data_IF_637832471011
#
_entry.id   IF_637832471011
#
_cell.length_a   1.000
_cell.length_b   1.000
_cell.length_c   1.000
_cell.angle_alpha   90.00
_cell.angle_beta   90.00
_cell.angle_gamma   90.00
#
_symmetry.space_group_name_H-M   'P 1'
#
loop_
_entity.id
_entity.type
_entity.pdbx_description
1 polymer ?
#
# COMPACT_ATOMS: atom_id res chain seq x y z
N UNK A 1 6.44 -14.91 -2.45
CA UNK A 1 5.31 -14.12 -2.44
C UNK A 1 4.78 -13.64 -1.44
N UNK A 2 4.61 -12.13 -1.68
CA UNK A 2 3.72 -11.38 -0.38
C UNK A 2 2.78 -10.57 -0.67
N UNK A 3 1.59 -10.78 0.58
CA UNK A 3 0.24 -10.42 0.19
C UNK A 3 0.84 -8.40 0.30
N UNK A 4 -0.25 -7.88 0.32
CA UNK A 4 -0.61 -6.67 0.17
C UNK A 4 -0.27 -5.97 1.79
N UNK A 5 0.32 -5.31 1.78
CA UNK A 5 0.00 -4.56 3.17
C UNK A 5 -1.25 -3.86 3.75
N UNK A 6 -1.50 -3.69 2.38
CA UNK A 6 -3.16 -3.07 2.83
C UNK A 6 -4.20 -3.23 1.81
N UNK A 7 -5.57 -3.78 3.14
CA UNK A 7 -6.69 -3.90 1.98
C UNK A 7 -6.99 -2.46 0.80
N UNK A 8 -7.45 -3.03 -0.19
CA UNK A 8 -8.41 -1.73 -0.82
C UNK A 8 -8.92 -2.49 -1.81
N UNK A 9 -10.17 -1.28 -1.99
CA UNK A 9 -11.23 -2.03 -2.86
C UNK A 9 -10.90 -1.91 -4.56
N UNK A 10 -11.19 -2.83 -5.30
CA UNK A 10 -10.66 -3.14 -6.26
C UNK A 10 -9.16 -3.91 -6.62
N UNK A 11 -8.79 -4.24 -5.45
CA UNK A 11 -7.83 -5.02 -5.27
C UNK A 11 -7.38 -6.40 -6.61
N UNK A 12 -6.64 -6.47 -7.10
CA UNK A 12 -6.27 -7.26 -7.89
C UNK A 12 -5.81 -9.12 -7.15
N UNK A 13 -6.35 -9.47 -6.04
CA UNK A 13 -5.92 -10.27 -5.19
C UNK A 13 -6.28 -11.97 -5.99
N UNK A 14 -7.39 -12.00 -6.27
CA UNK A 14 -8.11 -13.02 -6.99
C UNK A 14 -7.42 -13.01 -8.27
N UNK A 15 -6.95 -12.17 -9.05
CA UNK A 15 -6.58 -12.23 -10.33
C UNK A 15 -5.30 -12.23 -10.84
N UNK A 16 -4.30 -11.82 -9.06
CA UNK A 16 -3.05 -12.05 -9.71
C UNK A 16 -2.42 -13.10 -10.53
N UNK A 17 -2.73 -14.26 -10.28
CA UNK A 17 -1.96 -15.23 -10.87
C UNK A 17 -2.04 -15.41 -12.17
N UNK A 18 -3.76 -15.22 -12.93
CA UNK A 18 -3.91 -15.10 -13.96
C UNK A 18 -3.26 -13.81 -14.73
N UNK A 19 -3.19 -13.22 -14.10
CA UNK A 19 -2.20 -11.66 -14.84
C UNK A 19 -1.34 -12.19 -14.86
N UNK A 20 -0.72 -12.68 -13.58
CA UNK A 20 0.89 -12.78 -14.13
C UNK A 20 1.35 -14.10 -14.92
N UNK A 21 0.30 -15.01 -15.24
CA UNK A 21 0.48 -16.06 -16.52
C UNK A 21 0.38 -15.68 -17.49
N UNK A 22 -0.48 -14.46 -17.95
CA UNK A 22 -0.50 -13.45 -19.33
C UNK A 22 1.01 -12.40 -19.68
N UNK A 23 1.62 -12.65 -18.48
CA UNK A 23 3.50 -11.61 -18.56
C UNK A 23 4.07 -12.48 -19.47
N UNK A 24 4.61 -11.70 -20.38
CA UNK A 24 5.89 -12.14 -21.14
C UNK A 24 6.99 -13.19 -20.03
N UNK A 25 7.54 -14.24 -21.03
CA UNK A 25 9.01 -14.49 -20.78
C UNK A 25 9.65 -13.51 -19.83
N UNK A 26 10.20 -14.12 -18.77
CA UNK A 26 11.32 -12.81 -17.89
C UNK A 26 12.67 -12.69 -18.64
N UNK A 27 12.69 -12.99 -19.86
CA UNK A 27 13.94 -12.84 -20.55
C UNK A 27 13.69 -11.47 -21.80
N UNK A 28 12.22 -11.61 -22.17
CA UNK A 28 11.73 -10.74 -22.80
C UNK A 28 11.34 -9.06 -22.48
N UNK A 29 11.98 -8.94 -21.50
CA UNK A 29 11.56 -7.67 -20.83
C UNK A 29 12.62 -7.43 -19.43
N UNK A 30 12.88 -6.39 -19.55
CA UNK A 30 13.48 -5.68 -18.33
C UNK A 30 12.95 -4.75 -17.43
N UNK A 31 11.72 -3.72 -17.51
CA UNK A 31 10.99 -3.40 -16.89
C UNK A 31 9.69 -3.69 -16.64
N UNK A 32 9.00 -3.64 -15.57
CA UNK A 32 7.67 -3.57 -15.00
C UNK A 32 6.95 -2.24 -14.38
N UNK A 33 5.90 -2.13 -15.04
CA UNK A 33 5.45 -0.67 -14.43
C UNK A 33 3.77 -0.97 -14.00
N UNK A 34 3.70 -0.76 -12.94
CA UNK A 34 2.22 -0.66 -12.34
C UNK A 34 1.83 0.54 -12.29
N UNK A 35 1.00 0.65 -13.48
CA UNK A 35 0.38 2.07 -13.58
C UNK A 35 -0.93 2.53 -12.84
N UNK A 36 -1.39 1.55 -12.06
CA UNK A 36 -2.59 1.76 -11.42
C UNK A 36 -2.36 0.44 -10.21
N UNK A 37 -1.35 0.71 -9.38
CA UNK A 37 -0.22 -0.30 -8.42
C UNK A 37 -1.57 -0.60 -7.26
N UNK A 38 -2.42 0.29 -6.77
CA UNK A 38 -3.43 0.29 -5.34
C UNK A 38 -2.96 -0.66 -4.89
N UNK A 39 -3.10 -1.77 -4.01
CA UNK A 39 -2.39 -2.31 -2.90
C UNK A 39 -1.12 -3.51 -3.66
N UNK A 40 -0.76 -3.15 -4.49
CA UNK A 40 0.30 -3.92 -5.19
C UNK A 40 0.22 -5.15 -5.47
N UNK A 41 -0.82 -5.92 -5.42
CA UNK A 41 -1.34 -7.14 -5.52
C UNK A 41 -0.49 -8.20 -6.58
N UNK A 42 -0.23 -7.87 -7.82
CA UNK A 42 0.80 -7.86 -8.85
C UNK A 42 2.21 -7.65 -8.62
N UNK A 43 2.73 -6.43 -8.29
CA UNK A 43 3.87 -6.40 -7.83
C UNK A 43 4.42 -7.45 -7.09
N UNK A 44 3.63 -7.37 -5.98
CA UNK A 44 4.46 -8.51 -4.87
C UNK A 44 4.14 -10.04 -5.06
N UNK A 45 3.59 -10.05 -6.01
CA UNK A 45 3.46 -11.64 -6.35
C UNK A 45 4.65 -12.42 -6.84
N UNK A 46 5.58 -11.69 -7.00
CA UNK A 46 7.19 -12.60 -7.35
C UNK A 46 7.96 -11.69 -6.35
N UNK A 47 9.07 -12.07 -5.68
CA UNK A 47 10.37 -11.18 -4.96
C UNK A 47 10.64 -10.22 -5.94
N UNK A 48 10.86 -10.61 -7.43
CA UNK A 48 11.34 -9.56 -8.36
C UNK A 48 10.41 -9.42 -9.72
N UNK A 49 10.09 -9.06 -10.41
CA UNK A 49 9.45 -8.86 -11.56
C UNK A 49 10.31 -8.36 -12.53
N UNK A 50 10.72 -6.94 -12.26
CA UNK A 50 11.98 -6.86 -13.59
C UNK A 50 13.23 -6.13 -13.17
N UNK A 51 14.06 -6.09 -13.55
CA UNK A 51 15.43 -5.46 -13.14
C UNK A 51 15.08 -3.62 -12.35
N UNK A 52 13.86 -3.56 -13.04
CA UNK A 52 13.61 -1.99 -13.15
C UNK A 52 11.99 -2.14 -12.57
N UNK A 53 12.09 -1.65 -11.37
CA UNK A 53 10.00 -1.86 -10.98
C UNK A 53 9.80 -0.38 -10.48
N UNK A 54 8.39 0.07 -11.25
CA UNK A 54 8.34 1.33 -10.97
C UNK A 54 6.68 1.15 -10.71
N UNK A 55 6.33 1.36 -9.97
CA UNK A 55 4.80 1.43 -9.01
C UNK A 55 4.50 3.11 -9.03
N UNK A 56 3.43 3.11 -9.21
CA UNK A 56 2.51 4.37 -9.27
C UNK A 56 1.31 4.32 -8.97
N UNK A 57 0.49 5.02 -8.41
CA UNK A 57 -0.87 5.41 -8.25
C UNK A 57 -1.29 6.98 -8.38
N UNK A 58 -2.61 6.96 -8.24
CA UNK A 58 -2.97 8.32 -8.10
C UNK A 58 -3.16 8.96 -6.57
N UNK A 59 -3.33 8.27 -5.32
CA UNK A 59 -3.39 8.40 -4.55
C UNK A 59 -2.23 8.38 -3.81
N UNK A 60 -1.42 9.44 -3.39
CA UNK A 60 -0.39 9.66 -2.88
C UNK A 60 -0.21 9.63 -1.58
N UNK A 61 -1.01 9.34 -0.68
CA UNK A 61 -1.02 8.65 0.71
C UNK A 61 -0.62 7.23 0.05
N UNK A 62 -1.25 6.29 -0.45
CA UNK A 62 -0.95 5.33 -0.62
C UNK A 62 0.52 5.14 -1.38
N UNK A 63 1.15 5.84 -2.09
CA UNK A 63 2.44 5.76 -2.75
C UNK A 63 3.51 5.99 -1.74
N UNK A 64 3.29 7.25 -0.42
CA UNK A 64 3.97 7.22 0.49
C UNK A 64 4.05 6.24 1.22
N UNK A 65 2.87 5.80 1.73
CA UNK A 65 3.08 4.17 2.35
C UNK A 65 3.78 3.54 1.65
N UNK A 66 3.86 2.76 0.47
CA UNK A 66 4.60 2.39 -0.09
C UNK A 66 6.03 2.84 -0.29
N UNK A 67 6.50 3.57 -0.43
CA UNK A 67 7.50 4.43 -0.10
C UNK A 67 8.65 3.89 1.43
N UNK A 68 7.81 4.20 2.32
CA UNK A 68 7.75 4.03 3.70
C UNK A 68 8.20 2.96 3.97
N UNK A 69 7.24 1.59 3.46
CA UNK A 69 7.27 0.43 3.67
C UNK A 69 8.94 -0.26 3.12
N UNK A 70 9.74 0.29 1.90
CA UNK A 70 10.55 0.22 0.97
C UNK A 70 11.62 0.68 1.81
N UNK A 71 11.54 1.69 2.42
CA UNK A 71 12.54 2.42 2.82
C UNK A 71 13.08 2.95 4.18
N UNK A 72 11.64 2.81 5.21
CA UNK A 72 11.92 3.20 6.55
C UNK A 72 11.14 1.80 7.25
N UNK A 73 10.62 0.37 6.98
CA UNK A 73 9.90 -0.17 7.26
C UNK A 73 9.96 -0.02 8.76
N UNK A 74 11.12 -0.11 9.76
CA UNK A 74 11.05 -0.55 10.51
C UNK A 74 10.69 0.59 11.94
N UNK A 75 10.63 2.03 11.19
CA UNK A 75 10.41 3.26 11.72
C UNK A 75 8.69 3.34 11.22
N UNK A 76 8.31 2.82 10.43
CA UNK A 76 6.73 2.88 9.80
C UNK A 76 6.23 1.88 11.18
N UNK A 77 6.67 0.69 11.59
CA UNK A 77 6.60 -0.22 12.30
C UNK A 77 6.02 0.23 13.96
N UNK A 78 6.86 1.00 14.30
CA UNK A 78 7.15 1.72 15.49
C UNK A 78 5.96 2.84 15.65
N UNK A 79 5.98 3.23 14.70
CA UNK A 79 4.74 5.06 14.64
C UNK A 79 3.27 3.69 14.37
N UNK A 80 3.05 2.37 13.48
CA UNK A 80 1.95 1.99 13.57
C UNK A 80 1.70 0.99 15.36
N UNK A 81 2.74 0.41 16.21
CA UNK A 81 2.53 -0.21 16.74
C UNK A 81 2.20 0.70 17.87
N UNK A 82 1.60 1.85 17.78
CA UNK A 82 1.40 3.09 18.88
C UNK A 82 -0.02 3.43 19.14
N UNK A 83 -0.97 2.66 18.08
CA UNK A 83 -1.44 3.12 17.72
C UNK A 83 -3.00 1.58 17.73
N UNK A 84 -4.02 2.22 18.78
CA UNK A 84 -4.92 1.13 19.13
C UNK A 84 -6.38 1.34 18.41
N UNK A 85 -6.87 0.14 17.89
CA UNK A 85 -7.93 -0.41 17.07
C UNK A 85 -9.13 0.35 17.62
N UNK A 86 -9.26 1.43 17.31
CA UNK A 86 -10.68 1.87 17.56
C UNK A 86 -11.38 2.89 16.73
N UNK A 87 -12.56 3.21 16.87
CA UNK A 87 -13.75 4.34 15.90
C UNK A 87 -12.94 5.86 16.14
N UNK A 88 -12.66 5.81 17.37
CA UNK A 88 -12.10 7.02 18.08
C UNK A 88 -10.63 7.37 17.45
N UNK A 89 -9.42 6.40 17.56
CA UNK A 89 -8.66 6.31 16.75
C UNK A 89 -8.51 6.32 14.85
N UNK A 90 -9.59 6.26 14.82
CA UNK A 90 -10.03 6.10 13.19
C UNK A 90 -10.49 7.37 12.48
N UNK A 91 -11.32 7.62 13.51
CA UNK A 91 -11.66 9.23 13.15
C UNK A 91 -10.75 10.42 13.04
N UNK A 92 -9.69 10.29 14.22
CA UNK A 92 -8.53 10.70 14.74
C UNK A 92 -7.41 10.96 13.74
N UNK A 93 -6.72 9.60 12.91
CA UNK A 93 -6.26 9.27 11.85
C UNK A 93 -6.56 9.98 10.63
N UNK A 94 -8.23 9.85 10.58
CA UNK A 94 -8.48 10.88 9.36
C UNK A 94 -8.36 11.96 9.07
N UNK A 95 -8.62 12.82 10.51
CA UNK A 95 -8.80 14.11 10.69
C UNK A 95 -7.29 14.85 10.27
N UNK A 96 -6.52 13.65 10.89
CA UNK A 96 -4.64 13.86 10.70
C UNK A 96 -4.39 13.70 9.63
N UNK A 97 -4.51 13.15 8.46
CA UNK A 97 -4.31 13.13 7.44
C UNK A 97 -4.83 14.28 6.53
N UNK A 98 -5.90 15.13 6.72
CA UNK A 98 -5.88 16.57 6.33
C UNK A 98 -5.03 17.50 6.86
N UNK A 99 -4.31 17.18 7.61
CA UNK A 99 -3.28 18.36 8.32
C UNK A 99 -1.99 18.07 7.80
N UNK A 100 -1.66 19.52 8.25
CA UNK A 100 0.06 19.42 7.74
C UNK A 100 0.77 19.18 9.30
N UNK A 101 1.95 18.78 8.55
CA UNK A 101 2.76 18.62 9.89
C UNK A 101 3.56 17.75 11.02
N UNK A 102 2.62 16.78 9.81
CA UNK A 102 3.26 14.85 9.83
C UNK A 102 4.34 14.91 9.37
N UNK A 103 5.20 13.95 9.35
CA UNK A 103 6.72 13.53 8.00
C UNK A 103 6.31 12.38 8.03
N UNK A 104 6.62 12.06 6.28
CA UNK A 104 5.59 10.97 5.71
C UNK A 104 5.81 9.71 6.41
N UNK A 105 6.43 9.32 7.07
CA UNK A 105 6.46 7.85 7.91
C UNK A 105 5.29 8.32 8.83
N UNK A 106 4.94 9.18 9.47
CA UNK A 106 3.74 9.40 10.22
C UNK A 106 2.54 9.61 9.47
N UNK A 107 2.31 10.24 8.28
CA UNK A 107 1.65 10.07 7.68
C UNK A 107 1.20 8.68 7.12
N UNK A 108 2.33 7.83 6.43
CA UNK A 108 2.34 6.72 6.17
C UNK A 108 1.48 5.53 7.36
N UNK A 109 1.78 6.21 8.62
CA UNK A 109 1.58 4.89 10.02
C UNK A 109 -0.18 5.13 9.78
N UNK A 110 -0.34 6.54 9.89
CA UNK A 110 -2.04 6.74 9.90
C UNK A 110 -2.63 6.47 8.91
N UNK A 111 -2.49 6.32 7.47
CA UNK A 111 -2.86 6.09 6.33
C UNK A 111 -3.17 4.75 6.53
N UNK A 112 -2.48 4.24 6.79
CA UNK A 112 -1.94 2.25 7.09
C UNK A 112 -3.11 2.04 8.45
N UNK A 113 -3.05 2.74 9.22
CA UNK A 113 -4.28 2.65 10.46
C UNK A 113 -5.77 2.70 9.90
N UNK A 114 -6.12 3.65 9.11
CA UNK A 114 -7.04 4.72 8.75
C UNK A 114 -7.62 2.88 7.49
N UNK A 115 -7.00 2.83 6.66
CA UNK A 115 -7.39 1.78 5.55
C UNK A 115 -7.52 0.21 6.48
N UNK A 116 -6.77 -0.31 7.39
CA UNK A 116 -6.94 -1.64 8.31
C UNK A 116 -7.82 -1.48 9.00
N UNK A 117 -8.95 -0.32 8.92
CA UNK A 117 -9.75 -0.30 10.35
C UNK A 117 -11.00 0.26 9.78
N UNK A 118 -10.94 0.75 8.29
CA UNK A 118 -12.19 1.11 7.26
C UNK A 118 -13.14 -0.10 7.20
N UNK A 119 -14.39 0.11 7.37
CA UNK A 119 -15.20 -0.90 6.74
C UNK A 119 -14.85 -1.12 4.87
N UNK A 120 -14.75 -2.68 4.82
CA UNK A 120 -14.74 -2.68 3.51
C UNK A 120 -13.47 -2.12 2.35
N UNK A 121 -12.58 -1.57 3.31
CA UNK A 121 -10.94 -0.90 3.25
C UNK A 121 -11.99 0.61 2.04
N UNK A 122 -12.63 1.03 2.30
CA UNK A 122 -13.28 2.17 1.45
C UNK A 122 -12.34 3.39 2.11
N UNK A 123 -12.24 3.42 3.51
CA UNK A 123 -11.29 4.57 3.85
C UNK A 123 -12.21 5.56 4.36
N UNK A 124 -13.51 5.13 4.56
CA UNK A 124 -14.47 6.54 4.79
C UNK A 124 -15.05 6.00 6.07
N UNK A 125 -15.50 4.81 5.99
CA UNK A 125 -16.33 4.58 7.02
C UNK A 125 -15.28 3.21 8.07
N UNK A 126 -15.82 3.03 9.37
CA UNK A 126 -15.32 2.33 10.18
C UNK A 126 -16.23 1.07 10.47
#
# INVERSE_FOLDING_TARGET
>A
MINSPIPRIGGKRLLRNKICDMFPNSDQFNRYIEVFGGGGWVLFSKEKQADLEIYNDADGELVNLMRCIKYHCSELQREIDGFYNSREIFQDVSQQLSCRGFTDIQRAARYFVKMRLSFGADGKSF
#
